data_IF_030892138793
#
_entry.id   IF_030892138793
#
_cell.length_a   1.000
_cell.length_b   1.000
_cell.length_c   1.000
_cell.angle_alpha   90.00
_cell.angle_beta   90.00
_cell.angle_gamma   90.00
#
_symmetry.space_group_name_H-M   'P 1'
#
loop_
_entity.id
_entity.type
_entity.pdbx_description
1 polymer ?
#
# COMPACT_ATOMS: atom_id res chain seq x y z
N UNK A 1 17.95 2.04 32.65
CA UNK A 1 16.51 3.08 32.86
C UNK A 1 16.82 4.41 32.15
N UNK A 2 15.91 4.88 31.43
CA UNK A 2 16.19 5.89 30.34
C UNK A 2 16.49 7.00 31.29
N UNK A 3 17.35 7.88 30.80
CA UNK A 3 17.48 8.86 31.39
C UNK A 3 15.93 10.38 31.35
N UNK A 4 15.96 11.22 32.02
CA UNK A 4 14.70 11.85 31.80
C UNK A 4 14.46 12.44 30.74
N UNK A 5 16.14 13.16 30.38
CA UNK A 5 16.48 14.27 28.94
C UNK A 5 16.76 13.49 28.26
N UNK A 6 16.86 12.18 28.21
CA UNK A 6 16.74 11.60 26.40
C UNK A 6 15.38 11.20 26.28
N UNK A 7 14.90 10.79 27.17
CA UNK A 7 12.94 10.98 26.77
C UNK A 7 12.29 11.92 26.41
N UNK A 8 12.76 13.12 26.58
CA UNK A 8 12.21 14.53 26.27
C UNK A 8 12.97 14.83 24.97
N UNK A 9 14.17 14.40 24.44
CA UNK A 9 14.73 14.69 22.95
C UNK A 9 14.17 13.80 22.33
N UNK A 10 13.84 12.41 22.62
CA UNK A 10 13.18 11.45 21.44
C UNK A 10 12.30 11.84 21.24
N UNK A 11 11.10 12.25 22.22
CA UNK A 11 9.83 13.24 22.25
C UNK A 11 9.48 14.16 21.42
N UNK A 12 10.70 15.24 21.10
CA UNK A 12 10.60 15.99 21.06
C UNK A 12 10.96 16.15 19.23
N UNK A 13 11.77 14.57 19.12
CA UNK A 13 12.12 14.41 17.72
C UNK A 13 10.63 13.74 16.99
N UNK A 14 9.86 13.28 17.80
CA UNK A 14 8.91 12.05 17.06
C UNK A 14 8.13 13.51 17.31
N UNK A 15 7.40 14.58 17.37
CA UNK A 15 7.09 15.32 17.44
C UNK A 15 7.28 15.83 16.36
N UNK A 16 8.69 16.44 15.98
CA UNK A 16 8.91 17.08 14.80
C UNK A 16 8.97 16.59 13.90
N UNK A 17 8.97 15.02 13.75
CA UNK A 17 8.71 14.12 12.00
C UNK A 17 7.27 13.11 12.57
N UNK A 18 6.53 13.90 13.00
CA UNK A 18 5.46 12.82 13.14
C UNK A 18 4.60 12.54 11.96
N UNK A 19 4.84 13.45 11.04
CA UNK A 19 4.38 13.03 9.28
C UNK A 19 4.74 11.96 8.90
N UNK A 20 6.23 11.53 9.19
CA UNK A 20 6.89 10.26 8.34
C UNK A 20 5.97 9.00 9.12
N UNK A 21 5.51 9.06 10.33
CA UNK A 21 5.19 7.87 10.96
C UNK A 21 3.64 7.61 10.15
N UNK A 22 3.82 6.35 9.63
CA UNK A 22 2.16 5.64 9.82
C UNK A 22 1.73 5.22 10.39
N UNK A 23 0.63 5.85 11.58
CA UNK A 23 0.13 5.04 12.28
C UNK A 23 -0.97 4.26 11.73
N UNK A 24 -1.63 3.07 12.66
CA UNK A 24 -2.85 2.65 11.84
C UNK A 24 -4.02 2.90 11.39
N UNK A 25 -4.56 3.52 11.86
CA UNK A 25 -5.79 4.66 11.55
C UNK A 25 -5.21 5.88 10.48
N UNK A 26 -3.93 6.41 9.90
CA UNK A 26 -3.83 7.41 9.11
C UNK A 26 -4.00 7.47 8.12
N UNK A 27 -4.62 8.07 7.44
CA UNK A 27 -4.84 7.84 5.40
C UNK A 27 -3.19 7.51 5.08
N UNK A 28 -3.38 6.32 4.54
CA UNK A 28 -1.88 6.24 3.10
C UNK A 28 -1.92 7.22 2.69
N UNK A 29 -1.64 7.91 2.96
CA UNK A 29 -0.92 9.57 2.48
C UNK A 29 0.38 9.91 2.45
N UNK A 30 1.00 9.85 0.71
CA UNK A 30 2.34 10.37 0.88
C UNK A 30 2.70 11.48 1.83
N UNK A 31 3.66 11.62 2.28
CA UNK A 31 3.91 12.54 3.12
C UNK A 31 4.82 13.78 1.96
N UNK A 32 4.60 15.15 2.73
CA UNK A 32 4.02 16.20 1.91
C UNK A 32 5.91 16.36 1.03
N UNK A 33 6.63 15.69 2.12
CA UNK A 33 8.13 16.03 1.92
C UNK A 33 8.07 15.16 0.15
N UNK A 34 7.15 13.50 -0.05
CA UNK A 34 7.66 12.85 -0.92
C UNK A 34 6.86 13.10 -2.36
N UNK A 35 5.56 14.01 -1.13
CA UNK A 35 4.77 14.78 -2.40
C UNK A 35 5.48 15.84 -3.42
N UNK A 36 6.10 16.21 -2.84
CA UNK A 36 7.15 17.45 -3.73
C UNK A 36 8.05 16.87 -4.56
N UNK A 37 8.65 15.64 -4.22
CA UNK A 37 9.57 15.10 -5.12
C UNK A 37 8.83 14.05 -5.96
N UNK A 38 7.79 13.92 -6.15
CA UNK A 38 6.61 12.64 -6.70
C UNK A 38 6.02 13.91 -8.39
N UNK A 39 5.53 14.81 -6.97
CA UNK A 39 4.94 16.14 -7.93
C UNK A 39 6.04 16.45 -9.34
N UNK A 40 7.22 16.27 -8.77
CA UNK A 40 8.32 16.83 -9.42
C UNK A 40 8.97 15.69 -10.63
N UNK A 41 8.52 14.88 -9.92
CA UNK A 41 8.97 13.38 -10.77
C UNK A 41 7.64 12.68 -11.55
N UNK A 42 6.59 13.66 -11.98
CA UNK A 42 5.43 13.27 -12.84
C UNK A 42 6.00 12.69 -13.58
N UNK A 43 5.36 11.19 -13.61
CA UNK A 43 5.42 9.85 -14.84
C UNK A 43 6.75 9.48 -14.47
N UNK A 44 6.53 8.39 -12.97
CA UNK A 44 7.65 7.05 -13.41
C UNK A 44 6.94 6.34 -13.99
N UNK A 45 7.40 6.64 -15.69
CA UNK A 45 7.48 5.79 -16.82
C UNK A 45 7.99 4.30 -16.72
N UNK A 46 7.22 3.51 -16.70
CA UNK A 46 8.04 2.12 -16.73
C UNK A 46 8.75 1.67 -18.29
N UNK A 47 9.36 1.24 -18.32
CA UNK A 47 10.37 1.72 -19.81
C UNK A 47 9.79 -0.17 -20.02
N UNK A 48 9.52 -0.44 -20.87
CA UNK A 48 9.16 -2.07 -21.66
C UNK A 48 10.17 -2.01 -22.60
N UNK A 49 10.70 -3.60 -22.21
CA UNK A 49 11.97 -4.32 -22.79
C UNK A 49 11.07 -4.32 -24.35
N UNK A 50 12.07 -4.01 -25.61
CA UNK A 50 11.92 -4.05 -26.88
C UNK A 50 10.63 -4.50 -27.46
N UNK A 51 10.67 -6.36 -26.75
CA UNK A 51 9.60 -7.29 -27.07
C UNK A 51 8.31 -7.62 -26.27
N UNK A 52 8.59 -6.88 -25.56
CA UNK A 52 7.72 -6.68 -23.45
C UNK A 52 6.05 -6.80 -24.92
N UNK A 53 5.15 -8.06 -24.42
CA UNK A 53 3.85 -8.11 -25.31
C UNK A 53 2.61 -7.79 -23.46
N UNK A 54 1.62 -7.01 -23.81
CA UNK A 54 0.77 -7.31 -22.88
C UNK A 54 0.17 -8.78 -22.66
N UNK A 55 0.54 -9.35 -21.42
CA UNK A 55 -0.11 -10.58 -20.81
C UNK A 55 -1.03 -10.07 -19.65
N UNK A 56 -2.37 -11.47 -20.44
CA UNK A 56 -3.68 -11.47 -19.85
C UNK A 56 -3.29 -12.52 -19.11
N UNK A 57 -3.51 -12.34 -17.70
CA UNK A 57 -3.79 -14.38 -16.66
C UNK A 57 -4.90 -13.89 -16.46
N UNK A 58 -5.69 -15.56 -16.63
CA UNK A 58 -7.16 -15.36 -15.93
C UNK A 58 -6.76 -15.42 -14.58
N UNK A 59 -7.74 -15.17 -13.80
CA UNK A 59 -8.03 -14.58 -12.10
C UNK A 59 -7.74 -16.24 -11.91
N UNK A 60 -7.47 -16.18 -10.66
CA UNK A 60 -7.07 -17.91 -10.07
C UNK A 60 -8.90 -17.83 -9.15
N UNK A 61 -9.19 -18.61 -8.95
CA UNK A 61 -10.56 -19.18 -8.00
C UNK A 61 -10.20 -18.82 -7.17
N UNK A 62 -11.17 -17.69 -6.20
CA UNK A 62 -11.24 -17.82 -4.73
C UNK A 62 -12.27 -18.32 -4.30
N UNK A 63 -11.82 -19.18 -2.89
CA UNK A 63 -12.85 -19.35 -1.84
C UNK A 63 -13.47 -18.74 -1.37
N UNK A 64 -14.70 -19.32 -1.20
CA UNK A 64 -16.11 -18.05 -0.45
C UNK A 64 -15.57 -17.60 0.97
N UNK A 65 -14.95 -18.44 1.29
CA UNK A 65 -14.51 -17.73 2.84
C UNK A 65 -13.68 -16.51 2.67
N UNK A 66 -13.37 -15.95 1.76
CA UNK A 66 -12.18 -15.38 1.67
C UNK A 66 -12.59 -13.75 0.70
N UNK A 67 -14.24 -14.34 0.08
CA UNK A 67 -14.37 -13.49 -0.87
C UNK A 67 -15.01 -11.72 0.04
N UNK A 68 -15.27 -12.19 1.18
CA UNK A 68 -15.67 -10.70 2.12
C UNK A 68 -14.72 -10.00 2.68
N UNK A 69 -13.77 -10.88 3.30
CA UNK A 69 -12.15 -10.24 3.77
C UNK A 69 -11.40 -9.41 2.36
N UNK A 70 -11.62 -9.81 0.77
CA UNK A 70 -11.16 -9.21 -0.61
C UNK A 70 -12.01 -7.77 -0.49
N UNK A 71 -13.33 -8.05 -0.89
CA UNK A 71 -14.26 -7.13 -1.08
C UNK A 71 -13.88 -6.05 0.03
N UNK A 72 -13.74 -5.94 0.96
CA UNK A 72 -13.31 -5.03 2.38
C UNK A 72 -12.27 -4.48 2.03
N UNK A 73 -10.91 -5.38 1.58
CA UNK A 73 -9.78 -4.61 1.55
C UNK A 73 -10.18 -3.61 -0.11
N UNK A 74 -10.11 -4.69 -0.46
CA UNK A 74 -10.48 -3.62 -2.30
C UNK A 74 -11.45 -2.39 -2.13
N UNK A 75 -12.19 -2.70 -1.15
CA UNK A 75 -13.30 -1.28 -1.14
C UNK A 75 -12.48 -0.02 -0.21
N UNK A 76 -11.30 -0.62 0.77
CA UNK A 76 -10.63 0.39 2.06
C UNK A 76 -9.48 0.95 0.90
N UNK A 77 -8.91 0.23 -0.02
CA UNK A 77 -7.89 0.84 -1.26
C UNK A 77 -8.12 2.01 -2.24
N UNK A 78 -9.95 1.39 -2.35
CA UNK A 78 -10.48 2.40 -3.55
C UNK A 78 -10.81 3.53 -2.84
N UNK A 79 -11.15 3.43 -1.26
CA UNK A 79 -11.92 4.92 -0.27
C UNK A 79 -10.28 5.21 -0.19
N UNK A 80 -9.30 5.06 0.07
CA UNK A 80 -8.09 5.69 0.36
C UNK A 80 -7.18 6.19 -0.64
N UNK A 81 -7.60 6.08 -2.14
CA UNK A 81 -7.05 6.16 -3.21
C UNK A 81 -5.72 5.37 -3.67
N UNK A 82 -5.75 4.48 -3.32
CA UNK A 82 -4.70 3.61 -3.11
C UNK A 82 -4.63 2.89 -4.68
N UNK A 83 -5.68 2.57 -4.96
CA UNK A 83 -6.30 1.80 -6.47
C UNK A 83 -7.48 2.55 -7.16
N UNK A 84 -7.40 2.50 -8.14
CA UNK A 84 -8.36 2.96 -9.20
C UNK A 84 -8.83 1.34 -10.02
N UNK A 85 -9.97 1.87 -10.66
CA UNK A 85 -10.82 0.87 -11.69
C UNK A 85 -10.42 1.29 -13.61
N UNK A 86 -9.43 0.41 -13.80
CA UNK A 86 -8.96 0.13 -14.91
C UNK A 86 -9.20 -0.53 -15.94
N UNK A 87 -8.92 -0.32 -17.36
CA UNK A 87 -8.90 -1.20 -18.67
C UNK A 87 -7.73 -1.61 -19.29
N UNK A 88 -7.02 -2.56 -18.74
CA UNK A 88 -5.88 -2.26 -18.95
C UNK A 88 -5.62 -4.20 -20.16
N UNK A 89 -5.06 -4.13 -20.91
CA UNK A 89 -3.79 -5.44 -21.65
C UNK A 89 -3.65 -5.81 -20.71
N UNK A 90 -3.10 -5.63 -19.58
CA UNK A 90 -2.28 -6.08 -18.70
C UNK A 90 -2.59 -6.56 -17.30
N UNK A 91 -2.79 -7.77 -17.29
CA UNK A 91 -3.25 -8.16 -16.06
C UNK A 91 -2.73 -9.14 -15.53
N UNK A 92 -2.41 -9.34 -14.11
CA UNK A 92 -1.85 -10.02 -12.77
C UNK A 92 -3.14 -10.62 -12.05
N UNK A 93 -3.05 -12.00 -11.54
CA UNK A 93 -3.90 -12.92 -10.66
C UNK A 93 -3.64 -12.54 -9.61
N UNK A 94 -4.65 -12.03 -8.88
CA UNK A 94 -4.75 -11.46 -7.24
C UNK A 94 -4.53 -12.96 -6.63
N UNK A 95 -3.31 -12.93 -5.71
CA UNK A 95 -3.51 -14.14 -4.65
C UNK A 95 -3.60 -13.96 -3.27
N UNK A 96 -4.08 -14.59 -2.09
CA UNK A 96 -4.63 -14.23 -1.27
C UNK A 96 -3.92 -14.62 -0.35
N UNK A 97 -2.86 -14.36 0.73
CA UNK A 97 -2.25 -14.94 1.79
C UNK A 97 -2.34 -14.87 2.88
N UNK A 98 -2.78 -15.43 3.93
CA UNK A 98 -2.75 -15.06 5.32
C UNK A 98 -1.59 -14.45 5.97
N UNK A 99 -1.29 -13.51 6.61
CA UNK A 99 -0.47 -12.61 7.42
C UNK A 99 -0.18 -13.39 8.41
N UNK A 100 1.14 -13.53 8.98
CA UNK A 100 1.26 -14.41 10.33
C UNK A 100 1.01 -12.79 11.18
N UNK A 101 -0.43 -12.60 11.61
CA UNK A 101 -0.38 -11.83 12.52
C UNK A 101 -1.38 -12.42 13.76
N UNK A 102 -1.71 -11.97 14.58
CA UNK A 102 -2.80 -12.82 15.34
C UNK A 102 -4.14 -12.13 15.27
N UNK A 103 -4.36 -11.03 14.31
CA UNK A 103 -5.24 -11.09 13.58
C UNK A 103 -5.24 -11.75 12.11
N UNK A 104 -6.15 -12.41 11.68
CA UNK A 104 -6.29 -12.96 10.20
C UNK A 104 -6.74 -11.95 9.47
N UNK A 105 -5.27 -11.47 9.17
CA UNK A 105 -5.03 -10.18 8.05
C UNK A 105 -5.05 -10.80 6.66
N UNK A 106 -5.74 -11.09 5.80
CA UNK A 106 -5.22 -11.61 4.36
C UNK A 106 -4.48 -10.43 3.66
N UNK A 107 -3.53 -10.98 2.82
CA UNK A 107 -2.92 -10.00 2.20
C UNK A 107 -2.91 -10.28 0.83
N UNK A 108 -3.42 -9.11 -0.21
CA UNK A 108 -3.44 -9.11 -1.75
C UNK A 108 -2.33 -8.98 -2.00
N UNK A 109 -1.60 -10.18 -3.20
CA UNK A 109 -0.76 -9.70 -3.95
C UNK A 109 -1.58 -9.29 -5.30
N UNK A 110 -0.88 -8.13 -6.42
CA UNK A 110 -1.56 -8.42 -7.49
C UNK A 110 -0.27 -8.67 -8.59
#
# INVERSE_FOLDING_TARGET
MINKEERNAIQKICAKYADVFLLENDPVTVPDIIKETITLKKEETITLKKDARPVYVKRYRLPYSQKAEIDKQISKMLADGIIEETKSSWSSPILVVPKKSEFERLLIII
#
